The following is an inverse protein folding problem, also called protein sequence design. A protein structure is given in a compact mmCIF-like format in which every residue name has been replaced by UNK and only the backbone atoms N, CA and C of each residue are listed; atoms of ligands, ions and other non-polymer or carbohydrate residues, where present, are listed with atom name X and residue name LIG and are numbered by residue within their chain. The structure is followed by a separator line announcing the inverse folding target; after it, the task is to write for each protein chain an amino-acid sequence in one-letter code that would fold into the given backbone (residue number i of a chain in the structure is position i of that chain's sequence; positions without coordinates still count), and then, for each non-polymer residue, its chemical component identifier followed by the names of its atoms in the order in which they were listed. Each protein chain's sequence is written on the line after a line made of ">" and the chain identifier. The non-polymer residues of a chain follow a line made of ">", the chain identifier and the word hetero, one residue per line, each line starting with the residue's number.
data_IF_125406371102
#
_entry.id   IF_125406371102
#
_cell.length_a   1.000
_cell.length_b   1.000
_cell.length_c   1.000
_cell.angle_alpha   90.00
_cell.angle_beta   90.00
_cell.angle_gamma   90.00
#
_symmetry.space_group_name_H-M   'P 1'
#
loop_
_entity.id
_entity.type
_entity.pdbx_description
1 polymer ?
#
# COMPACT_ATOMS: atom_id res chain seq x y z
N UNK A 1 -2.00 -14.33 -5.70
CA UNK A 1 -2.46 -13.15 -5.45
C UNK A 1 -3.00 -12.77 -6.58
N UNK A 2 -4.34 -12.59 -6.49
CA UNK A 2 -5.68 -12.14 -7.30
C UNK A 2 -5.78 -10.53 -7.16
N UNK A 3 -6.61 -9.83 -7.85
CA UNK A 3 -6.81 -8.54 -7.80
C UNK A 3 -7.33 -8.15 -6.51
N UNK A 4 -7.79 -8.79 -6.03
CA UNK A 4 -9.03 -8.58 -4.74
C UNK A 4 -7.21 -8.88 -3.65
N UNK A 5 -6.89 -9.54 -3.62
CA UNK A 5 -5.59 -10.61 -2.70
C UNK A 5 -4.76 -8.98 -2.60
N UNK A 6 -4.73 -8.45 -4.03
CA UNK A 6 -3.42 -7.55 -3.83
C UNK A 6 -4.06 -6.00 -3.33
N UNK A 7 -5.22 -5.76 -3.39
CA UNK A 7 -6.01 -4.63 -2.89
C UNK A 7 -6.20 -4.78 -1.54
N UNK A 8 -6.18 -6.03 -1.03
CA UNK A 8 -6.41 -6.03 0.14
C UNK A 8 -5.14 -6.59 1.07
N UNK A 9 -3.97 -6.77 0.32
CA UNK A 9 -2.74 -6.78 1.05
C UNK A 9 -2.19 -5.64 2.36
N UNK A 10 -1.58 -5.94 3.07
CA UNK A 10 -1.22 -4.37 3.95
C UNK A 10 -0.42 -4.22 3.19
N UNK A 11 -0.71 -2.49 3.21
CA UNK A 11 0.39 -1.45 2.99
C UNK A 11 1.30 -0.95 3.38
N UNK A 12 2.36 -0.34 3.11
CA UNK A 12 3.63 0.50 3.58
C UNK A 12 3.11 2.42 2.94
N UNK A 13 3.50 3.32 3.44
CA UNK A 13 3.96 4.55 3.28
C UNK A 13 5.11 4.65 3.61
N UNK A 14 6.38 5.24 3.32
CA UNK A 14 7.26 5.60 3.41
C UNK A 14 7.34 7.53 3.14
N UNK A 15 7.66 8.17 4.03
CA UNK A 15 7.70 9.73 4.55
C UNK A 15 9.23 10.06 4.58
N UNK A 16 9.48 11.33 4.40
CA UNK A 16 10.90 12.22 4.80
C UNK A 16 12.08 11.88 3.86
N UNK A 17 11.71 11.09 2.87
CA UNK A 17 12.57 11.08 1.72
C UNK A 17 12.51 11.81 0.05
N UNK A 18 13.17 11.92 -1.03
CA UNK A 18 13.16 12.64 -2.17
C UNK A 18 12.03 11.47 -2.45
N UNK A 19 11.06 13.17 -2.82
CA UNK A 19 9.84 12.42 -3.54
C UNK A 19 9.79 12.78 -5.10
N UNK A 20 9.31 11.86 -6.10
CA UNK A 20 9.32 12.42 -7.34
C UNK A 20 8.34 13.87 -8.26
N UNK A 21 7.27 13.83 -7.18
CA UNK A 21 6.50 15.20 -6.92
C UNK A 21 6.64 16.66 -6.55
N UNK A 22 7.77 16.84 -5.75
CA UNK A 22 7.47 17.85 -4.49
C UNK A 22 8.89 17.81 -4.16
N UNK A 23 9.13 16.94 -3.04
CA UNK A 23 10.04 17.29 -1.87
C UNK A 23 11.29 17.37 -2.18
N UNK A 24 12.56 17.29 -2.90
CA UNK A 24 13.97 16.87 -3.31
C UNK A 24 14.48 17.20 -2.04
N UNK A 25 13.99 16.85 -0.48
CA UNK A 25 14.89 16.65 0.22
C UNK A 25 15.62 15.74 0.61
N UNK A 26 17.16 15.56 0.43
CA UNK A 26 18.00 14.43 0.77
C UNK A 26 17.51 13.98 2.17
N UNK A 27 17.47 12.45 1.97
CA UNK A 27 17.09 11.95 3.57
C UNK A 27 17.77 11.82 4.38
N UNK A 28 18.16 12.51 5.55
CA UNK A 28 19.21 11.91 6.48
C UNK A 28 19.39 10.92 7.52
N UNK A 29 18.23 10.52 7.51
CA UNK A 29 18.04 9.78 8.69
C UNK A 29 17.20 8.25 7.83
N UNK A 30 16.64 7.40 8.43
CA UNK A 30 15.34 6.47 8.52
C UNK A 30 14.14 6.98 7.46
N UNK A 31 13.73 8.40 7.74
CA UNK A 31 12.68 8.49 7.58
C UNK A 31 11.34 7.96 8.04
N UNK A 32 10.05 7.97 7.90
CA UNK A 32 9.12 7.45 8.65
C UNK A 32 8.66 6.61 7.59
N UNK A 33 8.06 5.26 8.74
CA UNK A 33 7.42 4.38 7.93
C UNK A 33 5.97 3.95 8.53
N UNK A 34 4.71 4.24 7.59
CA UNK A 34 3.72 4.31 8.00
C UNK A 34 3.11 2.73 7.40
N UNK A 35 2.87 1.77 8.75
CA UNK A 35 2.52 0.72 8.30
C UNK A 35 1.26 0.10 9.00
N UNK A 36 0.30 -0.28 7.64
CA UNK A 36 -1.16 -0.91 8.23
C UNK A 36 -0.85 -2.58 9.14
N UNK A 37 -2.16 -2.92 10.04
CA UNK A 37 -2.18 -3.99 10.43
C UNK A 37 -1.98 -5.20 9.77
N UNK A 38 -1.02 -6.22 10.19
CA UNK A 38 -0.88 -7.39 9.60
C UNK A 38 0.60 -7.53 9.38
N UNK A 39 1.61 -6.65 9.49
CA UNK A 39 2.90 -7.11 9.28
C UNK A 39 3.39 -7.40 10.60
N UNK A 40 4.70 -8.76 10.57
CA UNK A 40 4.60 -9.25 11.53
C UNK A 40 5.41 -8.69 12.40
N UNK A 41 5.33 -8.72 13.79
CA UNK A 41 6.50 -7.78 14.63
C UNK A 41 8.20 -8.19 14.64
N UNK A 42 8.53 -8.71 13.99
CA UNK A 42 9.87 -9.42 14.11
C UNK A 42 10.38 -8.03 12.09
N UNK A 43 9.25 -7.74 11.74
CA UNK A 43 9.61 -7.14 10.77
C UNK A 43 10.04 -5.47 10.72
N UNK A 44 8.78 -5.44 12.19
CA UNK A 44 8.67 -4.27 12.43
C UNK A 44 10.04 -3.53 13.21
N UNK A 45 10.51 -4.98 14.19
CA UNK A 45 11.69 -4.63 14.78
C UNK A 45 12.91 -4.37 14.22
N UNK A 46 13.37 -5.38 13.23
CA UNK A 46 13.57 -5.29 12.09
C UNK A 46 13.65 -3.66 11.17
N UNK A 47 12.81 -3.00 11.13
CA UNK A 47 13.03 -1.70 10.35
C UNK A 47 13.73 -0.96 11.30
N UNK A 48 12.75 -0.73 12.52
CA UNK A 48 13.30 0.36 13.52
C UNK A 48 14.81 -0.18 13.73
N UNK A 49 15.69 -1.15 13.81
CA UNK A 49 17.02 -1.29 13.88
C UNK A 49 17.68 -0.28 12.54
N UNK A 50 17.17 -0.52 11.53
CA UNK A 50 17.50 0.30 10.10
C UNK A 50 17.75 1.52 10.43
N UNK A 51 16.55 2.46 11.50
CA UNK A 51 16.52 3.50 11.55
C UNK A 51 15.90 3.87 11.22
N UNK A 52 14.70 3.17 10.99
CA UNK A 52 12.81 3.87 10.49
C UNK A 52 11.95 4.25 11.52
N UNK A 53 11.40 5.18 11.93
CA UNK A 53 10.55 5.46 12.88
C UNK A 53 9.12 5.34 12.13
N UNK A 54 8.69 3.91 13.27
CA UNK A 54 7.34 3.17 12.78
C UNK A 54 6.54 3.91 13.50
N UNK A 55 5.21 4.14 12.73
CA UNK A 55 3.97 5.09 12.80
C UNK A 55 3.18 3.83 12.30
N UNK A 56 2.06 3.85 13.28
CA UNK A 56 0.81 2.76 12.45
C UNK A 56 -0.29 4.13 12.52
N UNK A 57 -0.57 4.30 11.13
CA UNK A 57 -1.85 5.14 11.00
C UNK A 57 -3.22 4.24 10.16
N UNK A 58 -4.17 5.21 10.24
CA UNK A 58 -5.31 4.91 9.56
C UNK A 58 -5.26 5.26 8.44
N UNK A 59 -4.13 4.94 7.74
CA UNK A 59 -2.98 6.17 7.04
C UNK A 59 -3.42 6.38 5.66
N UNK A 60 -3.09 7.46 5.00
CA UNK A 60 -3.09 7.75 3.33
C UNK A 60 -2.76 6.62 2.37
N UNK A 61 -2.97 5.27 2.85
CA UNK A 61 -2.68 4.37 1.52
C UNK A 61 -3.16 4.35 0.28
N UNK A 62 -4.45 5.18 -0.14
CA UNK A 62 -5.15 5.42 -1.30
C UNK A 62 -6.45 4.22 -1.32
N UNK A 63 -7.06 4.70 -2.33
CA UNK A 63 -8.14 3.75 -2.74
C UNK A 63 -8.34 2.47 -3.72
N UNK A 64 -7.36 1.80 -3.58
CA UNK A 64 -7.03 1.11 -4.96
C UNK A 64 -8.41 0.31 -5.74
N UNK A 65 -8.90 0.81 -7.08
CA UNK A 65 -10.03 0.30 -7.77
C UNK A 65 -9.21 -0.58 -8.99
N UNK A 66 -9.47 -1.42 -9.41
CA UNK A 66 -8.91 -2.23 -10.74
C UNK A 66 -9.52 -3.22 -11.34
N UNK A 67 -9.57 -3.30 -12.89
CA UNK A 67 -9.98 -3.61 -13.76
C UNK A 67 -8.92 -4.80 -14.89
N UNK A 68 -9.46 -5.91 -14.69
CA UNK A 68 -8.18 -6.34 -15.14
C UNK A 68 -9.52 -7.63 -16.38
N UNK A 69 -8.71 -7.42 -17.86
CA UNK A 69 -9.45 -7.91 -18.71
C UNK A 69 -8.38 -9.61 -19.23
N UNK A 70 -9.38 -10.35 -19.19
CA UNK A 70 -8.62 -12.31 -19.17
C UNK A 70 -8.19 -11.76 -20.78
N UNK A 71 -6.88 -11.94 -20.99
CA UNK A 71 -6.81 -12.47 -22.89
C UNK A 71 -7.23 -12.82 -23.49
N UNK A 72 -7.26 -14.48 -22.93
CA UNK A 72 -7.68 -15.71 -23.06
C UNK A 72 -8.89 -15.85 -23.22
N UNK A 73 -9.79 -15.50 -22.28
CA UNK A 73 -11.51 -15.50 -22.29
C UNK A 73 -12.21 -14.29 -22.83
N UNK A 74 -11.56 -13.04 -22.30
CA UNK A 74 -12.15 -12.54 -22.66
C UNK A 74 -12.58 -11.59 -21.51
N UNK A 75 -12.82 -12.38 -20.21
CA UNK A 75 -14.17 -12.05 -19.33
C UNK A 75 -13.21 -10.58 -18.45
N UNK A 76 -13.89 -9.84 -17.81
CA UNK A 76 -13.62 -9.20 -16.82
C UNK A 76 -13.80 -9.23 -15.53
N UNK A 77 -12.41 -8.59 -14.99
CA UNK A 77 -12.76 -9.20 -13.15
C UNK A 77 -12.08 -7.84 -12.38
N UNK A 78 -13.20 -7.28 -11.46
CA UNK A 78 -13.21 -6.13 -11.15
C UNK A 78 -12.71 -6.30 -9.40
N UNK A 79 -12.06 -5.32 -9.15
CA UNK A 79 -11.61 -5.04 -7.49
C UNK A 79 -11.80 -3.82 -6.99
N UNK A 80 -11.91 -4.21 -5.69
CA UNK A 80 -12.31 -2.69 -5.04
C UNK A 80 -11.72 -2.30 -3.53
N UNK A 81 -11.37 -1.40 -2.91
CA UNK A 81 -10.70 -1.58 -1.89
C UNK A 81 -11.88 -1.24 -0.88
N UNK A 82 -10.86 -2.33 -0.17
CA UNK A 82 -12.44 -3.14 0.86
C UNK A 82 -12.25 -1.82 2.28
N UNK A 83 -11.13 -1.09 2.22
CA UNK A 83 -11.15 0.01 3.46
C UNK A 83 -12.04 1.25 2.65
N UNK A 84 -12.72 1.43 1.72
CA UNK A 84 -13.53 2.41 1.14
C UNK A 84 -15.30 2.24 1.01
N UNK A 85 -15.58 3.06 0.51
CA UNK A 85 -17.12 2.60 -0.14
C UNK A 85 -17.04 2.43 -1.48
N UNK A 86 -16.11 1.52 -2.12
CA UNK A 86 -16.21 1.35 -3.12
C UNK A 86 -16.72 -0.36 -3.67
N UNK A 87 -16.84 -0.17 -4.90
CA UNK A 87 -17.76 -0.93 -5.61
C UNK A 87 -17.21 -1.43 -6.66
N UNK A 88 -17.12 -2.69 -7.06
CA UNK A 88 -17.00 -3.58 -8.47
C UNK A 88 -17.98 -4.47 -8.80
N UNK A 89 -18.77 -4.25 -9.92
CA UNK A 89 -19.98 -4.77 -10.94
C UNK A 89 -19.56 -5.18 -12.34
N UNK A 90 -19.88 -6.32 -12.64
CA UNK A 90 -20.02 -6.78 -14.04
C UNK A 90 -21.30 -7.63 -13.74
N UNK A 91 -21.09 -7.64 -15.93
CA UNK A 91 -21.89 -8.60 -16.19
C UNK A 91 -21.58 -9.75 -16.99
#
# INVERSE_FOLDING_TARGET
>A
MNLQEAGDAPRIQHEGSTEPTGQATAMTDGGEVNLETGFPYETVRALMRKGHRIVFADGPYGGYQAIMRDPETGVYYGAAESRKDGQAAGY
#
